data_IF_777091512761
#
_entry.id   IF_777091512761
#
_cell.length_a   1.000
_cell.length_b   1.000
_cell.length_c   1.000
_cell.angle_alpha   90.00
_cell.angle_beta   90.00
_cell.angle_gamma   90.00
#
_symmetry.space_group_name_H-M   'P 1'
#
loop_
_entity.id
_entity.type
_entity.pdbx_description
1 polymer ?
#
# COMPACT_ATOMS: atom_id res chain seq x y z
N UNK A 1 -5.03 -11.95 8.71
CA UNK A 1 -3.78 -12.34 7.88
C UNK A 1 -4.17 -12.28 6.53
N UNK A 2 -3.03 -12.56 5.58
CA UNK A 2 -2.97 -13.10 3.92
C UNK A 2 -1.92 -14.18 3.96
N UNK A 3 -1.96 -15.22 3.12
CA UNK A 3 -0.59 -16.04 2.61
C UNK A 3 -1.09 -16.41 1.31
N UNK A 4 0.12 -16.45 0.24
CA UNK A 4 0.13 -17.05 -1.36
C UNK A 4 -0.76 -18.02 -1.21
N UNK A 5 -1.62 -18.51 -1.99
CA UNK A 5 -2.08 -19.41 -2.38
C UNK A 5 -1.80 -20.18 -3.29
N UNK A 6 -1.18 -21.43 -2.78
CA UNK A 6 -0.46 -22.73 -3.41
C UNK A 6 0.87 -22.15 -4.23
N UNK A 7 0.73 -22.98 -5.50
CA UNK A 7 2.03 -22.22 -6.15
C UNK A 7 2.18 -21.08 -6.92
N UNK A 8 0.76 -20.17 -6.43
CA UNK A 8 0.85 -18.65 -7.10
C UNK A 8 2.53 -18.09 -7.21
N UNK A 9 2.71 -17.34 -8.28
CA UNK A 9 3.99 -16.82 -8.33
C UNK A 9 3.91 -15.67 -7.31
N UNK A 10 3.29 -15.13 -6.35
CA UNK A 10 3.05 -13.96 -5.27
C UNK A 10 4.01 -15.07 -3.94
N UNK A 11 3.74 -16.67 -4.02
CA UNK A 11 4.88 -17.56 -2.77
C UNK A 11 6.43 -17.26 -3.11
N UNK A 12 6.63 -16.68 -4.27
CA UNK A 12 8.31 -16.19 -3.97
C UNK A 12 8.50 -15.16 -3.32
N UNK A 13 7.61 -14.18 -3.23
CA UNK A 13 8.10 -13.13 -2.06
C UNK A 13 8.32 -13.36 -0.40
N UNK A 14 8.43 -13.08 0.21
CA UNK A 14 8.42 -13.17 1.55
C UNK A 14 7.64 -11.82 2.55
N UNK A 15 7.09 -11.00 1.76
CA UNK A 15 6.11 -10.22 1.97
C UNK A 15 5.60 -9.04 0.74
N UNK A 16 4.28 -8.96 0.03
CA UNK A 16 3.60 -7.60 -0.44
C UNK A 16 4.11 -6.05 0.33
N UNK A 17 5.30 -5.46 0.19
CA UNK A 17 5.50 -4.24 1.14
C UNK A 17 4.66 -3.25 -0.18
N UNK A 18 3.63 -1.94 0.52
CA UNK A 18 3.23 -1.12 0.03
C UNK A 18 4.06 -0.08 0.60
N UNK A 19 4.20 1.08 0.00
CA UNK A 19 4.43 2.31 0.68
C UNK A 19 3.75 3.86 -0.04
N UNK A 20 2.96 4.28 1.28
CA UNK A 20 1.82 5.41 0.96
C UNK A 20 2.26 6.53 2.06
N UNK A 21 1.28 7.44 1.61
CA UNK A 21 1.44 8.69 2.42
C UNK A 21 -0.10 9.04 2.69
N UNK A 22 -0.64 9.82 4.00
CA UNK A 22 -2.24 10.40 3.72
C UNK A 22 -1.79 11.76 4.94
N UNK A 23 -2.29 12.95 4.02
CA UNK A 23 -2.13 14.38 4.65
C UNK A 23 -3.76 14.12 5.36
N UNK A 24 -3.23 15.29 6.15
CA UNK A 24 -4.35 16.35 6.93
C UNK A 24 -4.36 17.41 7.45
N UNK A 25 -5.06 18.38 7.12
CA UNK A 25 -5.37 19.89 7.27
C UNK A 25 -4.75 19.50 8.98
N UNK A 26 -4.08 20.53 9.39
CA UNK A 26 -4.14 20.85 10.97
C UNK A 26 -4.44 22.29 11.02
N UNK A 27 -4.37 22.67 12.75
CA UNK A 27 -4.71 24.08 12.94
C UNK A 27 -3.67 25.05 12.54
N UNK A 28 -3.94 26.47 11.24
CA UNK A 28 -3.10 27.32 10.66
C UNK A 28 -1.82 27.76 11.58
N UNK A 29 -2.37 27.71 12.83
CA UNK A 29 -1.19 28.61 13.56
C UNK A 29 0.24 27.67 13.53
N UNK A 30 -0.07 26.54 13.23
CA UNK A 30 1.41 24.92 13.02
C UNK A 30 2.11 24.95 11.96
N UNK A 31 2.05 26.10 11.23
CA UNK A 31 2.16 26.55 9.39
C UNK A 31 3.90 26.14 9.91
N UNK A 32 4.63 27.13 11.09
CA UNK A 32 5.56 26.74 10.99
C UNK A 32 6.41 25.28 11.27
N UNK A 33 5.80 24.61 11.73
CA UNK A 33 6.24 23.51 12.24
C UNK A 33 5.78 22.13 11.41
N UNK A 34 4.36 22.00 11.14
CA UNK A 34 3.52 21.54 10.15
C UNK A 34 3.59 22.24 8.62
N UNK A 35 4.32 22.26 7.74
CA UNK A 35 3.90 23.11 6.55
C UNK A 35 3.00 22.45 5.73
N UNK A 36 2.17 23.06 5.05
CA UNK A 36 1.38 22.02 4.18
C UNK A 36 1.57 22.32 3.01
N UNK A 37 1.25 21.61 1.86
CA UNK A 37 1.79 21.71 0.35
C UNK A 37 0.76 22.51 -0.49
N UNK A 38 -0.35 22.96 0.35
CA UNK A 38 -1.27 24.01 -0.29
C UNK A 38 -1.35 24.94 0.54
N UNK A 39 -1.04 25.89 0.34
CA UNK A 39 -0.53 27.28 1.49
C UNK A 39 -1.68 27.88 1.67
N UNK A 40 -2.30 28.53 0.57
CA UNK A 40 -3.66 29.56 0.33
C UNK A 40 -4.78 28.71 0.92
N UNK A 41 -5.05 27.35 1.17
CA UNK A 41 -6.22 26.85 1.97
C UNK A 41 -5.62 25.29 3.17
N UNK A 42 -4.60 25.23 3.69
CA UNK A 42 -4.15 24.59 4.50
C UNK A 42 -3.16 24.81 4.72
N UNK A 43 -2.62 26.47 5.30
CA UNK A 43 -0.89 26.43 5.03
C UNK A 43 -0.59 25.44 6.38
N UNK A 44 -1.30 24.84 7.30
CA UNK A 44 -0.76 23.69 8.39
C UNK A 44 -1.23 22.61 7.96
N UNK A 45 -0.12 20.98 7.69
CA UNK A 45 -0.55 20.10 7.12
C UNK A 45 0.57 19.25 7.66
N UNK A 46 -0.02 17.98 8.05
CA UNK A 46 0.73 16.63 7.95
C UNK A 46 0.42 15.77 7.41
N UNK A 47 1.56 15.06 6.93
CA UNK A 47 1.62 13.77 6.46
C UNK A 47 1.74 12.35 6.71
N UNK A 48 1.21 11.28 7.23
CA UNK A 48 1.39 10.15 7.43
C UNK A 48 1.95 9.20 6.47
N UNK A 49 3.58 8.98 6.81
CA UNK A 49 3.79 8.23 5.45
C UNK A 49 3.61 6.55 6.07
N UNK A 50 3.30 5.65 5.36
CA UNK A 50 3.41 4.21 6.27
C UNK A 50 3.82 3.05 5.21
N UNK A 51 4.90 2.64 5.79
CA UNK A 51 4.72 1.16 5.25
C UNK A 51 4.26 -0.04 5.92
N UNK A 52 3.28 -0.55 4.79
CA UNK A 52 2.25 -1.47 4.96
C UNK A 52 2.49 -2.92 4.20
N UNK A 53 2.75 -4.39 5.18
CA UNK A 53 3.26 -5.42 4.96
C UNK A 53 1.37 -6.11 4.50
N UNK A 54 1.66 -6.57 3.41
CA UNK A 54 -0.12 -7.12 2.67
C UNK A 54 0.36 -8.77 3.69
N UNK A 55 0.95 -9.35 3.85
CA UNK A 55 0.74 -10.72 4.77
C UNK A 55 0.30 -10.06 6.06
N UNK A 56 0.84 -9.28 6.05
CA UNK A 56 0.52 -9.39 7.80
C UNK A 56 -0.40 -8.51 7.74
N UNK A 57 -1.43 -7.94 7.01
CA UNK A 57 -2.23 -7.18 6.92
C UNK A 57 -2.13 -5.77 7.44
N UNK A 58 -0.85 -5.48 8.35
CA UNK A 58 -0.51 -4.45 9.41
C UNK A 58 0.60 -3.44 8.70
N UNK A 59 0.57 -2.20 9.23
CA UNK A 59 1.54 -1.15 9.27
C UNK A 59 2.73 -1.59 9.28
N UNK A 60 4.10 -1.80 9.17
CA UNK A 60 5.32 -2.10 9.49
C UNK A 60 6.12 -1.28 10.24
N UNK A 61 5.59 0.44 9.61
CA UNK A 61 6.37 0.91 9.70
C UNK A 61 5.51 2.49 9.42
N UNK A 62 5.55 3.26 10.52
CA UNK A 62 4.92 4.93 10.41
C UNK A 62 6.09 6.29 10.92
N UNK A 63 6.32 6.91 9.75
CA UNK A 63 6.56 8.27 10.16
C UNK A 63 5.61 9.59 9.73
N UNK A 64 6.08 10.47 10.63
CA UNK A 64 5.39 11.86 10.37
C UNK A 64 6.03 12.77 10.17
N UNK A 65 5.69 13.65 9.10
CA UNK A 65 6.20 14.50 8.72
C UNK A 65 5.38 15.72 8.50
N UNK A 66 6.05 17.19 7.51
CA UNK A 66 5.32 18.20 7.03
C UNK A 66 4.73 17.37 5.81
N UNK A 67 3.47 18.56 5.67
CA UNK A 67 3.12 17.73 4.00
C UNK A 67 4.00 17.98 3.02
N UNK A 68 4.58 19.35 3.03
CA UNK A 68 5.13 19.98 1.97
C UNK A 68 7.00 18.93 1.62
N UNK A 69 7.24 18.21 3.22
CA UNK A 69 8.59 17.33 2.53
C UNK A 69 8.27 16.37 1.51
N UNK A 70 9.73 15.83 1.21
CA UNK A 70 9.59 14.85 -0.15
C UNK A 70 9.62 13.47 0.08
N UNK A 71 8.28 12.66 -0.89
CA UNK A 71 7.93 11.59 -0.02
C UNK A 71 8.67 10.45 -0.07
N UNK A 72 9.63 10.80 -1.03
CA UNK A 72 10.95 9.57 -1.43
C UNK A 72 11.73 9.19 -0.37
N UNK A 73 12.10 10.21 0.85
CA UNK A 73 12.90 10.32 1.97
C UNK A 73 12.34 8.94 2.61
N UNK A 74 10.71 8.65 2.81
CA UNK A 74 10.18 7.92 3.20
C UNK A 74 9.90 6.38 2.68
N UNK A 75 10.44 6.21 1.69
CA UNK A 75 10.75 5.01 1.21
C UNK A 75 11.42 3.73 2.06
N UNK A 76 11.27 2.63 1.77
CA UNK A 76 11.62 1.60 2.97
C UNK A 76 13.19 1.53 2.25
N UNK A 77 14.01 1.22 3.58
CA UNK A 77 15.75 0.97 2.87
C UNK A 77 15.93 -0.09 1.78
N UNK A 78 16.61 0.16 0.57
CA UNK A 78 16.65 -1.36 -0.57
C UNK A 78 17.51 -2.77 0.16
N UNK A 79 17.62 -2.48 1.04
CA UNK A 79 18.33 -3.42 1.80
C UNK A 79 17.01 -4.29 2.46
N UNK A 80 16.36 -4.01 3.25
CA UNK A 80 15.07 -4.27 3.80
C UNK A 80 13.66 -5.04 2.55
N UNK A 81 14.00 -5.10 1.61
CA UNK A 81 12.98 -5.40 0.76
C UNK A 81 13.76 -6.45 0.09
N UNK A 82 15.25 -7.21 0.47
CA UNK A 82 15.36 -8.71 -0.28
C UNK A 82 14.25 -9.52 -0.11
N UNK A 83 13.57 -10.01 -1.39
CA UNK A 83 13.12 -11.11 -1.11
C UNK A 83 11.42 -10.61 -1.08
N UNK A 84 11.43 -9.39 -1.26
CA UNK A 84 9.95 -8.62 -1.07
C UNK A 84 9.64 -7.91 -1.81
N UNK A 85 7.66 -7.97 -2.38
CA UNK A 85 7.45 -7.05 -3.73
C UNK A 85 7.01 -5.87 -2.96
N UNK A 86 8.10 -4.43 -3.51
CA UNK A 86 7.88 -3.00 -3.35
C UNK A 86 6.39 -2.51 -4.30
N UNK A 87 5.11 -2.13 -3.78
CA UNK A 87 4.26 -1.24 -4.41
C UNK A 87 4.30 0.42 -4.04
N UNK A 88 4.34 1.05 -4.87
CA UNK A 88 4.63 2.38 -4.55
C UNK A 88 3.94 2.97 -5.92
N UNK A 89 3.21 4.47 -5.27
CA UNK A 89 2.76 5.09 -6.39
C UNK A 89 3.60 6.44 -7.35
N UNK A 90 3.06 7.26 -8.12
CA UNK A 90 3.84 7.92 -8.70
C UNK A 90 4.94 9.26 -7.75
N UNK A 91 5.01 9.60 -6.98
CA UNK A 91 6.05 10.19 -6.32
C UNK A 91 6.98 9.79 -5.73
N UNK A 92 7.41 8.44 -5.79
CA UNK A 92 8.36 7.51 -5.24
C UNK A 92 9.20 6.94 -6.13
N UNK A 93 8.90 6.95 -7.67
CA UNK A 93 9.96 6.79 -9.32
C UNK A 93 11.54 7.36 -9.09
N UNK A 94 12.35 6.71 -8.98
CA UNK A 94 13.44 6.90 -9.13
C UNK A 94 14.23 5.86 -9.61
N UNK A 95 15.47 5.92 -10.70
CA UNK A 95 16.37 4.64 -10.93
C UNK A 95 17.25 4.53 -10.59
N UNK A 96 18.03 5.60 -9.54
CA UNK A 96 19.17 4.97 -8.62
C UNK A 96 18.46 4.23 -7.43
N UNK A 97 17.09 4.47 -6.91
CA UNK A 97 16.79 3.34 -5.84
C UNK A 97 16.12 2.44 -6.49
N UNK A 98 15.45 1.80 -7.92
CA UNK A 98 14.89 0.87 -8.75
C UNK A 98 16.51 0.05 -8.41
N UNK A 99 17.10 0.37 -8.57
CA UNK A 99 18.74 0.07 -9.04
C UNK A 99 19.35 -1.13 -7.71
N UNK A 100 19.43 0.02 -7.00
CA UNK A 100 19.70 -0.10 -5.70
C UNK A 100 18.58 -1.12 -4.73
N UNK A 101 17.31 -1.40 -5.05
CA UNK A 101 16.27 -2.37 -4.63
C UNK A 101 16.64 -3.64 -5.40
N UNK A 102 17.05 -3.63 -6.79
CA UNK A 102 17.41 -5.03 -7.50
C UNK A 102 18.72 -5.23 -6.87
N UNK A 103 19.36 -4.47 -7.03
CA UNK A 103 20.84 -5.08 -6.48
C UNK A 103 20.87 -5.79 -4.59
N UNK A 104 20.04 -5.54 -4.12
CA UNK A 104 19.94 -5.94 -3.11
C UNK A 104 19.04 -6.94 -2.88
N UNK A 105 18.43 -7.37 -3.95
CA UNK A 105 17.60 -8.96 -4.43
C UNK A 105 15.64 -8.68 -4.24
N UNK A 106 15.70 -6.90 -4.30
CA UNK A 106 14.37 -7.04 -4.09
C UNK A 106 13.38 -6.58 -5.38
N UNK A 107 12.34 -6.83 -5.53
CA UNK A 107 11.32 -6.67 -6.72
C UNK A 107 10.50 -5.16 -6.33
N UNK A 108 10.34 -4.89 -7.29
CA UNK A 108 8.47 -3.76 -7.15
C UNK A 108 8.20 -3.65 -8.29
N UNK A 109 7.41 -3.00 -8.05
CA UNK A 109 5.97 -2.27 -9.15
C UNK A 109 5.69 -1.06 -8.88
N UNK A 110 6.13 0.10 -9.25
CA UNK A 110 5.74 1.41 -9.51
C UNK A 110 5.07 2.17 -10.47
N UNK A 111 4.51 3.08 -9.83
CA UNK A 111 3.22 3.82 -10.86
C UNK A 111 4.58 5.10 -11.44
N UNK A 112 4.92 5.33 -13.21
CA UNK A 112 5.80 6.27 -13.17
C UNK A 112 4.55 7.08 -13.44
N UNK A 113 5.24 8.66 -13.33
CA UNK A 113 4.68 9.65 -14.00
C UNK A 113 4.62 9.77 -14.99
N UNK A 114 4.48 11.30 -15.91
CA UNK A 114 4.66 11.30 -17.32
C UNK A 114 5.88 12.04 -17.83
N UNK A 115 6.61 12.20 -16.63
CA UNK A 115 7.72 12.80 -16.35
C UNK A 115 8.92 11.63 -17.03
N UNK A 116 8.76 10.72 -16.43
CA UNK A 116 9.50 9.59 -16.81
C UNK A 116 9.20 9.13 -18.15
N UNK A 117 9.92 9.02 -19.08
CA UNK A 117 10.18 9.04 -20.52
C UNK A 117 11.49 8.67 -21.12
N UNK A 118 11.84 6.95 -20.48
CA UNK A 118 12.91 6.32 -20.89
C UNK A 118 12.84 5.84 -22.60
N UNK A 119 13.75 5.05 -22.83
CA UNK A 119 13.83 4.58 -24.59
C UNK A 119 13.20 3.45 -24.07
N UNK A 120 12.36 2.74 -25.37
CA UNK A 120 11.76 1.70 -25.62
C UNK A 120 12.75 1.34 -26.43
N UNK A 121 13.52 0.01 -26.19
CA UNK A 121 14.17 -1.30 -26.50
C UNK A 121 13.22 -2.36 -27.17
N UNK A 122 12.23 -3.02 -26.61
CA UNK A 122 11.61 -3.71 -27.14
C UNK A 122 10.12 -3.89 -26.83
N UNK A 123 9.17 -4.23 -27.60
CA UNK A 123 7.99 -3.86 -27.20
C UNK A 123 7.10 -5.21 -27.98
N UNK A 124 5.72 -5.08 -26.33
CA UNK A 124 5.05 -6.03 -27.08
C UNK A 124 3.60 -5.16 -26.85
N UNK A 125 3.02 -5.23 -28.00
CA UNK A 125 1.36 -4.56 -27.89
C UNK A 125 0.44 -5.68 -28.46
N UNK A 126 -0.64 -5.54 -27.27
CA UNK A 126 -1.91 -6.73 -27.26
C UNK A 126 -1.01 -7.91 -27.24
N UNK A 127 0.10 -8.35 -26.59
CA UNK A 127 0.60 -9.43 -26.40
C UNK A 127 1.33 -10.05 -27.68
N UNK A 128 1.64 -9.23 -28.89
CA UNK A 128 1.64 -9.52 -29.89
C UNK A 128 3.60 -8.72 -29.97
N UNK A 129 4.60 -9.51 -30.15
CA UNK A 129 5.86 -8.26 -30.86
C UNK A 129 5.94 -7.32 -31.50
N UNK A 130 6.22 -6.32 -31.26
CA UNK A 130 6.60 -5.38 -32.46
C UNK A 130 7.81 -5.10 -32.61
N UNK A 131 8.40 -5.04 -33.93
CA UNK A 131 10.10 -5.08 -34.38
C UNK A 131 9.92 -3.21 -34.87
N UNK A 132 10.91 -2.89 -33.66
CA UNK A 132 11.32 -1.37 -33.29
C UNK A 132 12.50 -1.74 -34.32
N UNK A 133 12.37 -0.33 -35.33
CA UNK A 133 13.89 0.09 -36.28
C UNK A 133 15.03 0.69 -35.00
N UNK A 134 14.33 1.12 -34.42
CA UNK A 134 15.32 2.30 -33.49
C UNK A 134 14.62 2.70 -32.13
N UNK A 135 15.29 2.56 -31.30
CA UNK A 135 14.82 2.89 -29.70
C UNK A 135 13.93 4.15 -29.60
N UNK A 136 12.91 4.03 -29.71
CA UNK A 136 11.84 5.56 -29.28
C UNK A 136 11.28 5.75 -28.23
N UNK A 137 11.09 7.15 -27.74
CA UNK A 137 11.01 7.65 -26.66
C UNK A 137 9.66 7.08 -26.12
N UNK A 138 9.22 6.47 -24.29
CA UNK A 138 8.14 6.07 -24.54
C UNK A 138 6.91 6.50 -24.08
N UNK A 139 6.73 8.06 -24.49
CA UNK A 139 5.51 9.20 -24.77
C UNK A 139 5.57 8.83 -25.95
N UNK A 140 6.16 8.82 -26.64
CA UNK A 140 6.06 8.61 -28.38
C UNK A 140 5.66 7.29 -28.76
N UNK A 141 6.17 6.26 -28.16
CA UNK A 141 5.41 4.94 -28.17
C UNK A 141 3.86 4.94 -27.73
N UNK A 142 3.73 5.20 -26.60
CA UNK A 142 2.51 5.46 -26.30
C UNK A 142 1.18 5.63 -27.12
N UNK A 143 1.61 7.51 -27.51
CA UNK A 143 1.01 7.96 -28.37
C UNK A 143 0.26 7.47 -29.73
N UNK A 144 1.20 6.61 -30.13
CA UNK A 144 1.36 5.83 -31.20
C UNK A 144 0.27 4.15 -31.10
N UNK A 145 0.76 3.94 -30.02
CA UNK A 145 -0.36 2.92 -29.51
C UNK A 145 -1.44 3.25 -28.45
N UNK A 146 -2.07 4.51 -28.01
CA UNK A 146 -3.47 4.61 -27.61
C UNK A 146 -4.11 3.69 -27.10
N UNK A 147 -4.33 3.51 -25.83
CA UNK A 147 -5.81 2.54 -25.89
C UNK A 147 -5.19 0.93 -26.08
N UNK A 148 -4.47 0.53 -25.56
CA UNK A 148 -3.29 -0.33 -26.10
C UNK A 148 -3.02 -0.98 -25.01
N UNK A 149 -2.94 -2.28 -24.65
CA UNK A 149 -2.42 -2.71 -23.47
C UNK A 149 -0.72 -3.13 -24.13
N UNK A 150 0.34 -2.99 -23.50
CA UNK A 150 1.84 -2.99 -24.02
C UNK A 150 2.50 -3.57 -22.38
N UNK A 151 3.63 -4.47 -22.97
CA UNK A 151 4.34 -4.81 -22.37
C UNK A 151 5.96 -4.86 -22.84
N UNK A 152 6.85 -3.92 -22.25
CA UNK A 152 8.04 -2.88 -22.80
C UNK A 152 9.58 -3.30 -22.22
N UNK A 153 10.10 -3.25 -23.11
CA UNK A 153 11.62 -3.21 -22.24
C UNK A 153 12.00 -1.97 -22.56
N UNK A 154 12.35 -1.38 -21.23
CA UNK A 154 12.83 0.16 -21.61
C UNK A 154 14.23 0.56 -20.56
N UNK A 155 15.40 1.61 -21.25
CA UNK A 155 15.90 1.99 -21.32
C UNK A 155 16.49 3.46 -20.23
N UNK A 156 17.40 3.36 -19.51
CA UNK A 156 17.61 4.87 -18.90
C UNK A 156 18.56 5.00 -18.93
N UNK A 157 19.00 5.99 -19.66
CA UNK A 157 20.62 6.51 -19.98
C UNK A 157 20.71 7.24 -18.74
N UNK A 158 22.01 6.83 -17.74
CA UNK A 158 22.90 7.54 -16.60
C UNK A 158 23.79 8.16 -17.05
N UNK A 159 24.24 8.91 -17.55
CA UNK A 159 25.87 8.86 -17.97
C UNK A 159 26.21 8.14 -19.02
N UNK A 160 26.97 7.52 -18.81
CA UNK A 160 27.61 6.44 -19.59
C UNK A 160 27.32 5.02 -19.08
N UNK A 161 26.63 5.13 -17.92
CA UNK A 161 25.34 3.77 -17.90
C UNK A 161 24.03 3.37 -18.62
N UNK A 162 23.80 1.84 -18.70
CA UNK A 162 22.43 2.06 -19.31
C UNK A 162 21.85 0.92 -18.03
N UNK A 163 20.52 1.20 -17.53
CA UNK A 163 19.80 0.90 -16.62
C UNK A 163 18.33 0.42 -17.38
N UNK A 164 18.41 -1.27 -17.76
CA UNK A 164 17.61 -1.35 -17.71
C UNK A 164 16.34 -1.95 -16.98
N UNK A 165 14.88 -1.58 -17.32
CA UNK A 165 13.24 -2.01 -17.09
C UNK A 165 12.79 -2.41 -17.51
N UNK A 166 11.67 -3.33 -17.10
CA UNK A 166 10.40 -3.46 -17.37
C UNK A 166 8.84 -2.61 -17.17
N UNK A 167 8.09 -2.16 -18.50
CA UNK A 167 7.44 -0.90 -17.91
C UNK A 167 6.08 -1.95 -18.99
N UNK A 168 4.89 -1.69 -18.17
CA UNK A 168 3.54 -2.16 -18.64
C UNK A 168 3.07 -1.12 -18.36
N UNK A 169 2.15 -0.60 -19.90
CA UNK A 169 1.05 0.15 -20.58
C UNK A 169 -0.18 -0.30 -20.19
N UNK A 170 -0.89 0.10 -19.56
CA UNK A 170 -2.29 0.24 -18.93
C UNK A 170 -3.27 1.34 -20.00
N UNK A 171 -4.39 0.94 -20.58
CA UNK A 171 -5.27 1.61 -20.48
C UNK A 171 -6.24 1.86 -19.35
N UNK A 172 -6.61 3.15 -19.06
CA UNK A 172 -7.13 3.65 -18.00
C UNK A 172 -8.56 4.46 -18.17
N UNK A 173 -9.07 4.83 -17.07
CA UNK A 173 -10.16 5.98 -17.08
C UNK A 173 -9.09 7.62 -17.40
N UNK A 174 -7.99 7.46 -17.26
CA UNK A 174 -7.11 8.72 -17.10
C UNK A 174 -7.11 8.38 -18.92
N UNK A 175 -6.89 9.30 -19.54
CA UNK A 175 -6.27 9.42 -21.26
C UNK A 175 -4.41 9.24 -21.16
N UNK A 176 -3.89 9.58 -20.21
CA UNK A 176 -2.52 9.33 -20.22
C UNK A 176 -1.83 7.94 -19.64
N UNK A 177 -2.55 6.83 -19.76
CA UNK A 177 -2.54 5.59 -19.45
C UNK A 177 -2.07 5.23 -18.21
N UNK A 178 -1.89 4.26 -17.55
CA UNK A 178 -1.03 3.77 -16.27
C UNK A 178 0.02 2.66 -16.70
N UNK A 179 1.80 3.78 -16.15
CA UNK A 179 2.52 3.23 -16.39
C UNK A 179 3.03 2.50 -15.29
N UNK A 180 3.18 0.76 -15.32
CA UNK A 180 4.08 0.36 -14.32
C UNK A 180 5.79 -0.37 -14.49
N UNK A 181 6.34 0.65 -13.71
CA UNK A 181 7.80 0.46 -13.77
C UNK A 181 8.14 -0.77 -12.36
N UNK A 182 8.59 -2.50 -13.37
CA UNK A 182 9.19 -2.87 -12.76
C UNK A 182 10.58 -3.90 -13.23
N UNK A 183 10.98 -4.76 -12.57
CA UNK A 183 11.73 -5.45 -12.62
C UNK A 183 11.73 -7.05 -12.58
N UNK A 184 10.23 -7.11 -12.13
CA UNK A 184 9.68 -8.41 -12.54
C UNK A 184 10.09 -8.87 -14.13
N UNK A 185 10.07 -10.52 -13.93
CA UNK A 185 10.47 -10.82 -15.55
C UNK A 185 8.87 -11.40 -16.04
N UNK A 186 9.19 -11.34 -17.10
CA UNK A 186 7.78 -11.63 -17.80
C UNK A 186 7.02 -13.17 -17.80
N UNK A 187 7.50 -14.19 -17.37
CA UNK A 187 7.32 -15.20 -16.71
C UNK A 187 8.08 -15.53 -15.26
N UNK A 188 7.24 -15.84 -14.30
CA UNK A 188 5.74 -15.97 -14.28
C UNK A 188 4.60 -15.12 -14.06
N UNK A 189 5.43 -13.77 -14.10
CA UNK A 189 5.02 -12.12 -14.01
C UNK A 189 3.93 -11.49 -15.30
N UNK A 190 3.31 -12.10 -15.99
CA UNK A 190 2.65 -11.51 -16.98
C UNK A 190 2.17 -10.08 -16.79
N UNK A 191 1.80 -10.11 -17.78
CA UNK A 191 1.25 -8.05 -17.36
C UNK A 191 0.02 -8.26 -17.15
N UNK A 192 -0.78 -9.23 -17.00
CA UNK A 192 -1.90 -9.18 -15.97
C UNK A 192 -1.52 -9.27 -14.51
N UNK A 193 -0.90 -10.11 -14.75
CA UNK A 193 -0.32 -10.40 -12.86
C UNK A 193 0.13 -9.24 -12.61
N UNK A 194 1.32 -8.33 -13.27
CA UNK A 194 1.45 -7.71 -12.98
C UNK A 194 0.05 -6.06 -12.18
N UNK A 195 -0.36 -6.30 -13.30
CA UNK A 195 -1.51 -5.60 -13.10
C UNK A 195 -2.73 -5.65 -11.90
N UNK A 196 -2.46 -6.79 -11.67
CA UNK A 196 -3.36 -7.65 -10.51
C UNK A 196 -2.43 -7.31 -9.09
N UNK A 197 -1.41 -7.46 -8.97
CA UNK A 197 -0.21 -7.26 -7.66
C UNK A 197 -0.60 -5.82 -7.86
N UNK A 198 -0.30 -5.07 -8.77
CA UNK A 198 -0.27 -3.36 -8.34
C UNK A 198 -1.72 -3.07 -7.99
N UNK A 199 -2.81 -3.51 -8.08
CA UNK A 199 -4.06 -3.24 -7.82
C UNK A 199 -4.03 -3.32 -6.45
N UNK A 200 -3.20 -4.56 -5.91
CA UNK A 200 -2.89 -4.81 -4.32
C UNK A 200 -2.65 -3.38 -3.53
N UNK A 201 -1.95 -2.40 -4.29
CA UNK A 201 -1.71 -1.04 -3.87
C UNK A 201 -2.96 -0.07 -3.19
N UNK A 202 -4.44 -0.77 -3.10
CA UNK A 202 -5.41 0.03 -3.16
C UNK A 202 -5.00 0.05 -1.03
N UNK A 203 -4.76 -1.64 -0.79
CA UNK A 203 -5.30 -2.00 1.00
C UNK A 203 -4.74 -1.11 1.61
N UNK A 204 -3.50 -0.04 1.48
CA UNK A 204 -3.23 0.63 2.09
C UNK A 204 -4.40 2.39 2.69
N UNK A 205 -4.48 2.18 1.35
CA UNK A 205 -5.81 3.45 1.05
C UNK A 205 -6.84 3.51 1.90
N UNK A 206 -7.40 2.02 1.84
CA UNK A 206 -8.55 1.55 3.08
C UNK A 206 -7.93 1.62 4.16
N UNK A 207 -7.04 1.17 4.25
CA UNK A 207 -5.88 1.34 5.61
C UNK A 207 -6.48 3.38 6.50
N UNK A 208 -5.82 3.81 5.72
CA UNK A 208 -5.79 5.42 6.01
C UNK A 208 -7.27 5.64 5.89
N UNK A 209 -7.96 5.30 5.12
CA UNK A 209 -9.48 5.55 5.62
C UNK A 209 -10.30 4.96 6.75
N UNK A 210 -9.79 3.78 7.40
CA UNK A 210 -9.70 3.35 8.20
C UNK A 210 -9.39 3.93 9.94
N UNK A 211 -7.90 4.15 9.28
CA UNK A 211 -7.68 5.21 10.32
C UNK A 211 -8.22 6.85 10.50
N UNK A 212 -8.92 7.57 9.45
CA UNK A 212 -9.33 8.84 9.71
C UNK A 212 -10.45 8.18 10.33
N UNK A 213 -11.54 6.91 9.96
CA UNK A 213 -12.67 7.52 10.16
C UNK A 213 -12.98 6.70 11.33
N UNK A 214 -12.46 5.61 11.96
CA UNK A 214 -12.94 4.91 13.35
C UNK A 214 -11.76 4.96 14.24
N UNK A 215 -10.39 5.48 13.83
CA UNK A 215 -8.87 5.70 14.79
C UNK A 215 -8.68 7.21 15.53
N UNK A 216 -9.57 7.96 14.40
CA UNK A 216 -9.69 9.71 15.28
C UNK A 216 -8.31 10.49 14.50
N UNK A 217 -7.74 9.65 13.59
CA UNK A 217 -6.16 10.30 13.03
C UNK A 217 -6.56 11.69 12.69
N UNK A 218 -7.61 12.42 12.14
CA UNK A 218 -7.49 13.69 11.59
C UNK A 218 -8.65 14.45 12.75
N UNK A 219 -9.23 13.96 13.75
CA UNK A 219 -10.42 14.69 14.40
C UNK A 219 -9.97 14.87 15.89
N UNK A 220 -8.87 16.35 15.81
CA UNK A 220 -8.97 16.98 17.00
C UNK A 220 -7.97 18.32 16.24
N UNK A 221 -8.21 19.36 16.89
CA UNK A 221 -8.17 20.55 16.79
C UNK A 221 -7.75 21.60 17.75
N UNK A 222 -6.10 21.54 17.85
CA UNK A 222 -5.53 22.00 18.74
C UNK A 222 -4.22 22.91 17.89
N UNK A 223 -3.88 23.77 18.88
CA UNK A 223 -2.51 24.95 18.11
C UNK A 223 -1.11 24.77 18.88
N UNK A 224 -1.06 23.15 19.75
CA UNK A 224 0.15 22.91 20.25
C UNK A 224 0.60 22.02 19.36
N UNK A 225 1.82 22.02 18.87
CA UNK A 225 2.59 20.76 18.14
C UNK A 225 2.50 19.76 18.69
N UNK A 226 3.37 19.21 20.27
CA UNK A 226 3.29 18.33 20.98
C UNK A 226 2.08 17.42 21.36
N UNK A 227 0.65 18.19 21.34
CA UNK A 227 -0.54 17.59 21.54
C UNK A 227 -1.14 17.03 20.34
N UNK A 228 -0.99 17.91 19.42
CA UNK A 228 -1.00 17.24 17.94
C UNK A 228 -0.17 16.22 17.54
N UNK A 229 0.96 16.10 17.55
CA UNK A 229 1.69 15.01 17.55
C UNK A 229 1.30 13.65 18.29
N UNK A 230 1.06 13.95 19.04
CA UNK A 230 0.83 12.56 20.71
C UNK A 230 -0.54 12.36 20.26
N UNK A 231 -1.83 13.31 19.62
CA UNK A 231 -3.19 12.61 19.26
C UNK A 231 -2.80 11.59 18.11
N UNK A 232 -2.31 12.25 17.30
CA UNK A 232 -1.60 11.27 16.06
C UNK A 232 -0.91 10.39 16.22
N UNK A 233 -0.27 9.92 17.14
CA UNK A 233 0.18 8.48 17.67
C UNK A 233 -0.92 7.66 18.76
N UNK A 234 -1.26 8.63 19.18
CA UNK A 234 -2.61 7.67 20.11
C UNK A 234 -2.99 7.13 19.64
N UNK A 235 -3.95 7.54 18.09
CA UNK A 235 -4.66 7.31 17.00
C UNK A 235 -4.36 6.06 16.25
N UNK A 236 -3.07 6.31 15.74
CA UNK A 236 -2.59 4.75 15.41
C UNK A 236 -2.10 3.80 16.11
N UNK A 237 -2.04 3.84 17.78
CA UNK A 237 -1.77 3.07 18.24
C UNK A 237 -3.45 2.18 18.93
N UNK A 238 -4.24 2.93 18.92
CA UNK A 238 -5.85 2.33 18.59
C UNK A 238 -5.56 1.51 17.29
N UNK A 239 -5.65 2.21 16.12
CA UNK A 239 -5.58 1.35 15.11
C UNK A 239 -5.16 0.14 14.92
N UNK A 240 -3.62 0.36 14.87
CA UNK A 240 -3.01 -1.21 15.55
C UNK A 240 -3.95 -1.78 16.15
N UNK A 241 -4.21 -1.69 17.69
CA UNK A 241 -4.69 -2.72 18.67
C UNK A 241 -6.01 -3.45 18.13
N UNK A 242 -6.92 -2.25 16.98
CA UNK A 242 -8.36 -2.80 16.50
C UNK A 242 -7.99 -3.72 15.30
N UNK A 243 -6.59 -3.50 14.62
CA UNK A 243 -6.53 -4.61 13.40
C UNK A 243 -5.75 -5.90 14.11
N UNK A 244 -5.03 -5.76 15.15
CA UNK A 244 -4.72 -6.83 16.03
C UNK A 244 -6.13 -7.91 16.30
N UNK A 245 -6.79 -7.05 17.46
CA UNK A 245 -8.65 -7.62 17.51
C UNK A 245 -9.14 -8.24 16.30
N UNK A 246 -8.75 -7.94 14.97
CA UNK A 246 -9.50 -8.06 13.60
C UNK A 246 -8.32 -9.77 13.81
N UNK A 247 -7.59 -9.79 13.42
CA UNK A 247 -6.68 -10.94 12.96
C UNK A 247 -6.71 -11.60 14.14
N UNK A 248 -7.33 -11.40 15.91
CA UNK A 248 -7.21 -12.64 16.78
C UNK A 248 -8.48 -12.95 16.50
N UNK A 249 -9.32 -12.53 15.74
CA UNK A 249 -10.98 -12.84 15.65
C UNK A 249 -10.83 -14.10 14.79
N UNK A 250 -10.41 -13.54 13.50
CA UNK A 250 -9.59 -14.51 12.33
C UNK A 250 -9.07 -15.79 12.49
N UNK A 251 -8.24 -15.95 13.18
CA UNK A 251 -7.34 -16.99 13.91
C UNK A 251 -8.62 -18.16 14.79
N UNK A 252 -9.26 -17.44 15.70
CA UNK A 252 -9.44 -18.09 16.90
C UNK A 252 -10.84 -18.57 16.07
N UNK A 253 -11.67 -17.92 14.97
CA UNK A 253 -13.07 -18.28 14.63
C UNK A 253 -12.67 -19.23 13.42
N UNK A 254 -11.60 -19.02 12.70
CA UNK A 254 -11.08 -19.92 11.63
C UNK A 254 -12.07 -19.30 10.70
N UNK A 255 -12.25 -17.66 10.50
CA UNK A 255 -13.23 -16.73 9.67
C UNK A 255 -13.02 -15.87 8.98
N UNK A 256 -12.83 -15.22 7.70
CA UNK A 256 -12.52 -14.22 7.37
C UNK A 256 -13.05 -13.17 7.63
N UNK A 257 -12.40 -12.17 8.30
CA UNK A 257 -13.01 -10.89 9.13
C UNK A 257 -12.84 -9.67 8.20
N UNK A 258 -14.01 -8.50 8.35
CA UNK A 258 -13.49 -7.32 8.15
C UNK A 258 -12.75 -6.40 8.91
N UNK A 259 -11.54 -5.92 8.64
CA UNK A 259 -10.69 -5.30 9.43
C UNK A 259 -11.69 -3.91 9.42
N UNK A 260 -12.42 -3.19 8.71
CA UNK A 260 -13.29 -2.07 8.61
C UNK A 260 -14.34 -2.23 9.79
N UNK A 261 -14.95 -3.32 9.68
CA UNK A 261 -16.34 -3.76 10.51
C UNK A 261 -15.71 -3.78 12.06
N UNK A 262 -14.47 -4.42 12.17
CA UNK A 262 -13.87 -4.36 13.58
C UNK A 262 -13.56 -2.88 13.85
N UNK A 263 -12.91 -2.27 13.34
CA UNK A 263 -12.48 -1.06 13.05
C UNK A 263 -13.54 0.02 13.53
N UNK A 264 -14.94 -0.45 13.62
CA UNK A 264 -15.61 0.26 13.21
C UNK A 264 -16.67 0.14 15.30
N UNK A 265 -16.40 -0.93 15.81
CA UNK A 265 -17.27 -1.46 16.73
C UNK A 265 -15.89 -1.89 18.01
N UNK A 266 -14.42 -2.39 17.86
CA UNK A 266 -14.02 -2.75 18.53
C UNK A 266 -13.52 -1.29 19.60
N UNK A 267 -14.10 -0.28 19.86
CA UNK A 267 -13.92 0.57 20.82
C UNK A 267 -14.52 -0.01 22.29
N UNK A 268 -15.79 -0.70 22.07
CA UNK A 268 -17.03 -1.27 23.10
C UNK A 268 -15.49 -2.21 23.82
N UNK A 269 -14.68 -3.01 22.85
CA UNK A 269 -14.15 -4.71 23.72
C UNK A 269 -13.06 -3.83 24.00
N UNK A 270 -12.47 -3.02 23.85
CA UNK A 270 -11.00 -2.33 24.41
C UNK A 270 -11.52 -1.48 25.80
N UNK A 271 -12.72 -0.81 25.76
CA UNK A 271 -13.01 -0.41 26.71
C UNK A 271 -13.12 -1.18 28.16
N UNK A 272 -14.04 -2.74 27.20
CA UNK A 272 -13.99 -3.60 28.55
C UNK A 272 -12.94 -4.27 29.38
N UNK A 273 -12.02 -4.56 28.34
CA UNK A 273 -10.52 -5.00 28.64
C UNK A 273 -10.21 -3.92 29.41
N UNK A 274 -10.17 -2.50 29.33
CA UNK A 274 -9.70 -1.88 30.19
C UNK A 274 -10.29 -1.52 31.48
N UNK A 275 -11.29 -1.63 31.98
CA UNK A 275 -12.71 -1.92 32.63
C UNK A 275 -11.67 -2.76 33.70
N UNK A 276 -11.92 -4.27 33.13
CA UNK A 276 -11.61 -5.58 33.39
C UNK A 276 -9.63 -5.45 33.80
N UNK A 277 -9.19 -4.68 33.27
CA UNK A 277 -7.64 -4.73 33.63
C UNK A 277 -7.14 -3.68 35.03
N UNK A 278 -8.49 -2.59 35.19
CA UNK A 278 -8.02 -1.41 36.04
C UNK A 278 -8.92 -1.86 37.71
N UNK A 279 -10.33 -3.01 36.59
CA UNK A 279 -10.63 -3.60 38.17
C UNK A 279 -9.69 -4.82 39.02
N UNK A 280 -8.88 -4.97 38.02
CA UNK A 280 -7.85 -6.56 38.49
C UNK A 280 -8.87 -8.13 38.60
N UNK A 281 -9.67 -7.73 37.02
CA UNK A 281 -10.29 -9.10 36.73
C UNK A 281 -9.82 -9.69 35.82
N UNK A 282 -10.39 -11.05 35.61
CA UNK A 282 -9.82 -11.92 34.33
C UNK A 282 -10.40 -11.02 32.98
N UNK A 283 -8.80 -10.55 32.62
CA UNK A 283 -8.90 -10.00 31.25
C UNK A 283 -9.43 -11.05 30.23
N UNK A 284 -8.85 -12.51 30.47
CA UNK A 284 -9.74 -13.37 29.45
C UNK A 284 -10.69 -13.32 29.19
N UNK A 285 -11.82 -13.19 30.04
CA UNK A 285 -13.29 -13.48 29.85
C UNK A 285 -13.59 -12.92 28.89
N UNK A 286 -13.40 -10.96 29.42
CA UNK A 286 -13.29 -9.77 28.48
C UNK A 286 -13.00 -10.17 27.06
N UNK A 287 -11.88 -10.47 26.73
CA UNK A 287 -11.44 -10.68 25.51
C UNK A 287 -12.24 -11.74 24.68
N UNK A 288 -12.23 -13.27 25.53
CA UNK A 288 -13.16 -13.84 24.89
C UNK A 288 -14.46 -13.36 24.44
N UNK A 289 -15.36 -12.59 24.98
CA UNK A 289 -16.82 -12.00 24.85
C UNK A 289 -16.47 -11.45 23.55
N UNK A 290 -15.42 -10.33 23.94
CA UNK A 290 -14.93 -8.99 22.86
C UNK A 290 -14.95 -10.45 21.25
N UNK A 291 -14.37 -11.31 21.42
CA UNK A 291 -14.10 -12.27 19.74
C UNK A 291 -15.17 -12.76 19.78
N UNK A 292 -15.91 -13.04 20.71
CA UNK A 292 -17.38 -13.67 20.12
C UNK A 292 -17.93 -12.79 19.75
N UNK A 293 -18.10 -11.42 20.22
CA UNK A 293 -19.36 -10.60 19.52
C UNK A 293 -18.57 -9.78 18.23
N UNK A 294 -17.48 -9.92 18.16
CA UNK A 294 -16.92 -10.07 16.33
C UNK A 294 -17.11 -11.21 15.67
N UNK A 295 -16.64 -12.48 16.01
CA UNK A 295 -17.18 -13.40 15.54
C UNK A 295 -18.65 -13.19 15.00
N UNK A 296 -19.67 -12.77 15.46
CA UNK A 296 -21.16 -12.84 15.62
C UNK A 296 -21.22 -11.42 14.74
N UNK A 297 -20.64 -10.25 14.25
CA UNK A 297 -20.95 -8.99 13.70
C UNK A 297 -20.07 -8.57 13.30
N UNK A 298 -18.59 -8.96 12.93
CA UNK A 298 -17.63 -8.18 12.16
C UNK A 298 -17.04 -9.31 10.75
N UNK A 299 -17.59 -10.30 10.87
CA UNK A 299 -17.19 -11.21 9.51
C UNK A 299 -17.30 -10.34 8.21
N UNK A 300 -16.34 -11.06 7.38
CA UNK A 300 -16.32 -10.23 5.96
C UNK A 300 -17.32 -10.68 4.93
N UNK A 301 -18.40 -9.77 4.67
CA UNK A 301 -19.59 -10.29 4.18
C UNK A 301 -19.50 -10.57 2.65
N UNK A 302 -18.35 -10.65 1.67
CA UNK A 302 -18.47 -11.36 0.35
C UNK A 302 -17.18 -11.90 0.36
N UNK A 303 -16.42 -12.82 0.62
CA UNK A 303 -14.84 -13.34 0.68
C UNK A 303 -15.11 -14.01 -1.35
N UNK A 304 -16.02 -14.16 -1.65
CA UNK A 304 -16.27 -14.70 -3.22
C UNK A 304 -15.84 -13.48 -3.74
N UNK A 305 -16.59 -12.18 -3.71
CA UNK A 305 -15.94 -10.78 -4.55
C UNK A 305 -14.44 -10.51 -4.30
N UNK A 306 -13.89 -10.92 -3.48
CA UNK A 306 -12.66 -10.90 -2.91
C UNK A 306 -11.49 -11.30 -4.22
N UNK A 307 -11.88 -12.73 -4.20
CA UNK A 307 -10.75 -13.42 -5.14
C UNK A 307 -11.52 -12.75 -6.67
N UNK A 308 -12.55 -12.35 -6.76
CA UNK A 308 -12.87 -11.80 -8.48
C UNK A 308 -12.16 -10.57 -8.58
N UNK A 309 -12.36 -9.74 -7.83
CA UNK A 309 -12.42 -7.87 -7.74
C UNK A 309 -11.22 -7.28 -6.57
N UNK A 310 -10.91 -8.21 -4.91
CA UNK A 310 -10.67 -7.22 -4.29
C UNK A 310 -9.38 -8.29 -3.68
N UNK A 311 -8.76 -8.07 -2.22
CA UNK A 311 -7.40 -8.43 -2.19
C UNK A 311 -7.28 -9.43 -2.12
N UNK A 312 -7.91 -10.64 -2.89
CA UNK A 312 -7.44 -11.92 -2.78
C UNK A 312 -7.17 -11.92 -4.43
N UNK A 313 -7.38 -11.37 -4.85
CA UNK A 313 -7.59 -11.88 -6.66
C UNK A 313 -6.06 -11.62 -6.98
N UNK A 314 -4.81 -10.95 -6.28
CA UNK A 314 -3.30 -11.53 -6.00
C UNK A 314 -2.99 -12.68 -6.31
N UNK A 315 -3.67 -13.69 -6.10
CA UNK A 315 -3.36 -14.74 -5.82
C UNK A 315 -2.93 -15.23 -4.05
N UNK A 316 -4.05 -14.69 -3.09
CA UNK A 316 -3.30 -14.89 -2.05
C UNK A 316 -4.95 -15.36 -1.38
N UNK A 317 -4.69 -15.84 0.15
CA UNK A 317 -5.89 -16.54 0.66
C UNK A 317 -5.82 -16.21 2.03
N UNK A 318 -6.53 -15.85 3.00
CA UNK A 318 -6.82 -15.34 4.50
C UNK A 318 -6.37 -16.60 5.26
N UNK A 319 -5.63 -16.05 5.99
CA UNK A 319 -4.94 -17.58 6.89
C UNK A 319 -6.16 -17.84 7.73
N UNK A 320 -6.08 -18.63 7.83
CA UNK A 320 -7.11 -19.74 9.20
C UNK A 320 -8.08 -19.95 8.46
N UNK A 321 -8.55 -18.88 7.55
CA UNK A 321 -10.12 -19.18 7.39
C UNK A 321 -10.48 -20.78 6.20
N UNK A 322 -10.93 -21.41 6.91
CA UNK A 322 -11.57 -22.97 6.33
C UNK A 322 -12.51 -22.13 4.92
N UNK A 323 -11.97 -23.14 3.73
CA UNK A 323 -12.52 -22.34 3.14
C UNK A 323 -14.75 -23.29 2.70
#
# INVERSE_FOLDING_TARGET
MLEPEGHAAVARFKDIVIQDGSSFALKKTLQHVFSGRFTNREPAAVEVHATYSGFSDEVSTVSIASDSEAERQFLPAPSTLAGRLLLADRGYPSTQYFDAVRAHGGSFIVRLSRSHDPWVSAAWVQGKQVLLRKPTRLSRFIERNSNRRMDLDVEYERGKDVLRFRVIVLPGREATMTRLCTNLPRTPFSLDLVSRLYRFRWQIELLFKEWKSYANLHKFNTANEHIAAGLIWASLCAAVLKRFLAHAAELVGGRAMSTRRVAMCAAHIIDELAAALLACISIAAAFSDGLAFLLANARRSNPVRDRKTGRLRAGLVTVGARS
#
